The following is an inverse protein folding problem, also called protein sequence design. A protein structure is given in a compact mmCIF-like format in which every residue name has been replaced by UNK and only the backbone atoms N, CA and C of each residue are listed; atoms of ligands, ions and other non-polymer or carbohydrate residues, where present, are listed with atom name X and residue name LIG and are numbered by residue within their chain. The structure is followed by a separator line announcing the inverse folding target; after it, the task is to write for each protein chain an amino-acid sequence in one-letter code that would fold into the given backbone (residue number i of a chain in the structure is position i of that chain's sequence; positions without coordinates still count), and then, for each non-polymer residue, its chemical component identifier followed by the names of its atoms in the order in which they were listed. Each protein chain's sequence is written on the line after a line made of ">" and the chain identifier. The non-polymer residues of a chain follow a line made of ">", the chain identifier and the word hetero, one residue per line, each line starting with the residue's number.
data_IF_393713849641
#
_entry.id   IF_393713849641
#
_cell.length_a   1.000
_cell.length_b   1.000
_cell.length_c   1.000
_cell.angle_alpha   90.00
_cell.angle_beta   90.00
_cell.angle_gamma   90.00
#
_symmetry.space_group_name_H-M   'P 1'
#
loop_
_entity.id
_entity.type
_entity.pdbx_description
1 polymer ?
2 non-polymer ?
3 non-polymer ?
4 water ?
#
# COMPACT_ATOMS: atom_id res chain seq x y z
N UNK A 3 6.17 21.82 -13.59
CA UNK A 3 5.62 22.38 -14.82
C UNK A 3 4.34 23.18 -14.59
N UNK A 4 4.39 24.13 -13.65
CA UNK A 4 3.26 25.01 -13.38
C UNK A 4 2.06 24.32 -12.70
N UNK A 5 2.16 23.03 -12.40
CA UNK A 5 1.13 22.39 -11.59
C UNK A 5 1.41 22.68 -10.12
N UNK A 6 0.35 22.87 -9.33
CA UNK A 6 0.56 22.96 -7.88
C UNK A 6 0.28 21.61 -7.24
N UNK A 7 1.29 21.04 -6.59
CA UNK A 7 1.17 19.67 -6.09
C UNK A 7 1.56 19.54 -4.63
N UNK A 8 0.77 18.75 -3.90
CA UNK A 8 1.00 18.56 -2.47
C UNK A 8 1.06 17.08 -2.14
N UNK A 9 1.97 16.72 -1.26
CA UNK A 9 2.00 15.39 -0.69
C UNK A 9 0.74 15.13 0.09
N UNK A 10 0.42 13.87 0.32
CA UNK A 10 -0.62 13.56 1.31
C UNK A 10 0.13 13.31 2.62
N UNK A 11 -0.55 13.55 3.76
CA UNK A 11 -0.03 14.63 4.59
C UNK A 11 0.87 15.57 3.79
N UNK A 12 0.44 16.81 3.69
CA UNK A 12 1.22 17.90 3.13
C UNK A 12 2.50 18.14 3.91
N UNK A 13 3.60 18.42 3.20
CA UNK A 13 4.87 18.74 3.84
C UNK A 13 5.22 20.21 3.59
N UNK A 14 6.24 20.71 4.29
CA UNK A 14 6.70 22.09 4.08
C UNK A 14 7.74 22.16 2.97
N UNK A 15 8.41 23.31 2.86
CA UNK A 15 9.26 23.60 1.71
C UNK A 15 10.68 23.00 1.78
N UNK A 16 11.15 22.67 2.98
CA UNK A 16 12.51 22.14 3.12
C UNK A 16 12.52 20.64 3.32
N UNK A 17 11.33 20.06 3.42
CA UNK A 17 11.20 18.61 3.47
C UNK A 17 11.57 18.07 2.09
N UNK A 18 12.63 17.26 2.03
CA UNK A 18 13.04 16.70 0.73
C UNK A 18 11.89 15.93 0.09
N UNK A 19 11.07 15.29 0.92
CA UNK A 19 9.88 14.60 0.45
C UNK A 19 8.85 15.58 -0.15
N UNK A 20 8.59 15.45 -1.45
CA UNK A 20 7.63 16.30 -2.14
C UNK A 20 6.62 15.48 -2.94
N UNK A 21 5.70 16.15 -3.62
CA UNK A 21 4.62 15.49 -4.34
C UNK A 21 5.11 14.84 -5.62
N UNK A 22 6.26 15.30 -6.11
CA UNK A 22 6.83 14.72 -7.31
C UNK A 22 8.34 14.71 -7.21
N UNK A 23 8.98 13.94 -8.07
CA UNK A 23 10.42 13.89 -8.11
C UNK A 23 10.87 13.98 -9.56
N UNK A 24 12.16 14.18 -9.76
CA UNK A 24 12.70 14.30 -11.12
C UNK A 24 12.17 13.20 -12.03
N UNK A 25 12.14 11.97 -11.54
CA UNK A 25 11.71 10.82 -12.33
C UNK A 25 10.38 11.11 -13.02
N UNK A 26 9.44 11.72 -12.30
CA UNK A 26 8.11 12.03 -12.83
C UNK A 26 8.20 12.97 -14.03
N UNK A 27 8.95 14.04 -13.85
CA UNK A 27 9.11 15.01 -14.92
C UNK A 27 9.87 14.44 -16.13
N UNK A 28 10.84 13.58 -15.88
CA UNK A 28 11.64 12.96 -16.94
C UNK A 28 10.72 12.08 -17.78
N UNK A 29 9.90 11.30 -17.08
CA UNK A 29 8.90 10.47 -17.71
C UNK A 29 8.01 11.33 -18.59
N UNK A 30 7.44 12.38 -18.00
CA UNK A 30 6.58 13.27 -18.74
C UNK A 30 7.26 13.75 -20.00
N UNK A 31 8.53 14.14 -19.87
CA UNK A 31 9.24 14.78 -20.96
C UNK A 31 9.42 13.81 -22.11
N UNK A 32 9.50 12.50 -21.82
CA UNK A 32 9.54 11.50 -22.90
C UNK A 32 8.38 11.63 -23.90
N UNK A 33 7.28 12.23 -23.46
CA UNK A 33 6.08 12.34 -24.28
C UNK A 33 5.93 13.72 -24.91
N UNK A 34 6.84 14.63 -24.59
CA UNK A 34 6.75 16.00 -25.10
C UNK A 34 6.60 16.08 -26.62
N UNK A 35 7.31 15.21 -27.33
CA UNK A 35 7.28 15.24 -28.80
C UNK A 35 6.42 14.11 -29.34
N UNK A 36 5.38 13.76 -28.57
CA UNK A 36 4.56 12.60 -28.87
C UNK A 36 3.08 13.01 -28.99
N UNK A 37 2.40 12.44 -29.97
CA UNK A 37 0.95 12.56 -30.06
C UNK A 37 0.36 11.38 -29.30
N UNK A 38 -0.29 11.68 -28.18
CA UNK A 38 -0.72 10.64 -27.26
C UNK A 38 -1.95 9.91 -27.74
N UNK A 39 -1.90 8.59 -27.70
CA UNK A 39 -3.07 7.76 -27.97
C UNK A 39 -3.44 6.91 -26.75
N UNK A 40 -4.62 7.17 -26.21
CA UNK A 40 -5.11 6.39 -25.07
C UNK A 40 -5.43 4.97 -25.49
N UNK A 41 -5.74 4.10 -24.52
CA UNK A 41 -5.69 4.39 -23.09
C UNK A 41 -4.28 4.82 -22.63
N UNK A 42 -4.23 5.66 -21.61
CA UNK A 42 -2.99 5.98 -20.93
C UNK A 42 -3.01 5.32 -19.56
N UNK A 43 -2.06 4.42 -19.31
CA UNK A 43 -1.94 3.76 -18.01
C UNK A 43 -0.79 4.34 -17.19
N UNK A 44 -1.06 4.68 -15.94
CA UNK A 44 -0.04 5.23 -15.04
C UNK A 44 0.04 4.36 -13.77
N UNK A 45 1.20 3.76 -13.53
CA UNK A 45 1.35 2.86 -12.40
C UNK A 45 2.20 3.46 -11.27
N UNK A 46 1.66 3.36 -10.06
CA UNK A 46 2.36 3.76 -8.83
C UNK A 46 2.68 5.25 -8.83
N UNK A 47 1.76 6.03 -9.38
CA UNK A 47 1.83 7.50 -9.34
C UNK A 47 1.54 7.97 -7.91
N UNK A 48 2.60 8.15 -7.13
CA UNK A 48 2.52 8.30 -5.67
C UNK A 48 1.56 9.37 -5.14
N UNK A 49 1.55 10.55 -5.74
CA UNK A 49 0.65 11.60 -5.28
C UNK A 49 -0.10 12.26 -6.44
N UNK A 50 -0.09 11.60 -7.59
CA UNK A 50 -0.89 12.01 -8.73
C UNK A 50 -0.24 13.05 -9.61
N UNK A 51 1.08 13.18 -9.55
CA UNK A 51 1.75 14.19 -10.37
C UNK A 51 1.50 13.91 -11.85
N UNK A 52 1.79 12.68 -12.26
CA UNK A 52 1.61 12.26 -13.65
C UNK A 52 0.13 12.30 -14.06
N UNK A 53 -0.75 11.84 -13.17
CA UNK A 53 -2.17 11.83 -13.46
C UNK A 53 -2.71 13.25 -13.70
N UNK A 54 -2.30 14.19 -12.86
CA UNK A 54 -2.64 15.59 -13.07
C UNK A 54 -2.07 16.12 -14.38
N UNK A 55 -0.79 15.84 -14.64
CA UNK A 55 -0.16 16.33 -15.85
C UNK A 55 -0.87 15.84 -17.10
N UNK A 56 -1.36 14.60 -17.04
CA UNK A 56 -1.93 13.94 -18.21
C UNK A 56 -3.45 13.80 -18.14
N UNK A 57 -4.09 14.54 -17.23
CA UNK A 57 -5.53 14.41 -17.04
C UNK A 57 -6.35 14.55 -18.35
N UNK A 58 -5.95 15.47 -19.23
CA UNK A 58 -6.70 15.72 -20.47
C UNK A 58 -6.89 14.46 -21.30
N UNK A 59 -6.03 13.47 -21.06
CA UNK A 59 -6.10 12.23 -21.82
C UNK A 59 -6.91 11.19 -21.08
N UNK A 60 -7.46 11.59 -19.94
CA UNK A 60 -8.29 10.69 -19.15
C UNK A 60 -7.50 9.42 -18.84
N UNK A 61 -6.46 9.56 -18.01
CA UNK A 61 -5.57 8.43 -17.74
C UNK A 61 -6.17 7.44 -16.75
N UNK A 62 -5.67 6.21 -16.77
CA UNK A 62 -5.97 5.27 -15.71
C UNK A 62 -4.78 5.25 -14.75
N UNK A 63 -5.04 5.56 -13.49
CA UNK A 63 -4.03 5.49 -12.45
C UNK A 63 -4.13 4.15 -11.73
N UNK A 64 -3.18 3.26 -12.00
CA UNK A 64 -3.17 1.94 -11.40
C UNK A 64 -2.12 1.86 -10.30
N UNK A 65 -2.48 1.24 -9.18
CA UNK A 65 -1.58 1.12 -8.05
C UNK A 65 -2.20 0.43 -6.86
N UNK A 66 -1.45 0.33 -5.78
CA UNK A 66 -1.94 -0.40 -4.60
C UNK A 66 -1.98 0.50 -3.38
N UNK A 67 -2.43 1.73 -3.60
CA UNK A 67 -2.40 2.73 -2.55
C UNK A 67 -3.63 3.66 -2.58
N UNK A 68 -4.45 3.55 -1.55
CA UNK A 68 -5.57 4.46 -1.39
C UNK A 68 -5.07 5.86 -1.02
N UNK A 69 -3.93 5.92 -0.33
CA UNK A 69 -3.36 7.23 -0.01
C UNK A 69 -3.04 7.95 -1.32
N UNK A 70 -2.54 7.21 -2.30
CA UNK A 70 -2.22 7.80 -3.59
C UNK A 70 -3.47 8.33 -4.26
N UNK A 71 -4.57 7.57 -4.21
CA UNK A 71 -5.82 8.07 -4.79
C UNK A 71 -6.30 9.34 -4.10
N UNK A 72 -6.31 9.32 -2.77
CA UNK A 72 -6.72 10.50 -2.01
C UNK A 72 -5.86 11.70 -2.42
N UNK A 73 -4.55 11.49 -2.44
CA UNK A 73 -3.61 12.57 -2.74
C UNK A 73 -3.88 13.11 -4.14
N UNK A 74 -4.16 12.18 -5.07
CA UNK A 74 -4.35 12.52 -6.48
C UNK A 74 -5.61 13.34 -6.67
N UNK A 75 -6.67 12.97 -5.95
CA UNK A 75 -7.92 13.72 -6.00
C UNK A 75 -7.70 15.12 -5.46
N UNK A 76 -7.03 15.21 -4.31
CA UNK A 76 -6.73 16.53 -3.77
C UNK A 76 -5.98 17.38 -4.80
N UNK A 77 -4.91 16.84 -5.36
CA UNK A 77 -4.11 17.60 -6.31
C UNK A 77 -4.88 17.98 -7.57
N UNK A 78 -5.73 17.08 -8.03
CA UNK A 78 -6.62 17.39 -9.14
C UNK A 78 -7.44 18.62 -8.79
N UNK A 79 -7.95 18.65 -7.56
CA UNK A 79 -8.80 19.76 -7.12
C UNK A 79 -8.03 21.07 -7.02
N UNK A 80 -6.83 20.99 -6.46
CA UNK A 80 -5.96 22.15 -6.34
C UNK A 80 -5.61 22.74 -7.71
N UNK A 81 -5.75 21.93 -8.76
CA UNK A 81 -5.43 22.40 -10.10
C UNK A 81 -6.67 22.63 -10.94
N UNK A 82 -7.83 22.63 -10.29
CA UNK A 82 -9.08 22.89 -11.00
C UNK A 82 -9.38 21.88 -12.09
N UNK A 83 -8.97 20.64 -11.87
CA UNK A 83 -9.25 19.57 -12.82
C UNK A 83 -10.36 18.68 -12.27
N UNK A 84 -11.25 18.22 -13.15
CA UNK A 84 -12.33 17.33 -12.72
C UNK A 84 -11.74 16.02 -12.19
N UNK A 85 -12.27 15.57 -11.04
CA UNK A 85 -11.90 14.27 -10.47
C UNK A 85 -12.12 13.17 -11.49
N UNK A 86 -13.19 13.33 -12.26
CA UNK A 86 -13.65 12.30 -13.18
C UNK A 86 -12.65 12.06 -14.29
N UNK A 87 -11.68 12.95 -14.44
CA UNK A 87 -10.71 12.79 -15.53
C UNK A 87 -9.81 11.58 -15.29
N UNK A 88 -9.60 11.23 -14.03
CA UNK A 88 -8.68 10.14 -13.69
C UNK A 88 -9.44 8.92 -13.16
N UNK A 89 -9.25 7.78 -13.81
CA UNK A 89 -9.89 6.54 -13.37
C UNK A 89 -8.91 5.72 -12.53
N UNK A 90 -9.36 5.34 -11.33
CA UNK A 90 -8.50 4.64 -10.38
C UNK A 90 -8.74 3.14 -10.39
N UNK A 91 -7.65 2.39 -10.53
CA UNK A 91 -7.72 0.94 -10.58
C UNK A 91 -6.74 0.33 -9.60
N UNK A 92 -7.15 -0.77 -8.98
CA UNK A 92 -6.25 -1.55 -8.14
C UNK A 92 -5.27 -2.31 -9.02
N UNK A 93 -4.14 -2.73 -8.44
CA UNK A 93 -3.09 -3.36 -9.22
C UNK A 93 -3.52 -4.73 -9.75
N UNK A 94 -4.45 -5.36 -9.04
CA UNK A 94 -4.91 -6.72 -9.34
C UNK A 94 -6.08 -6.73 -10.34
N UNK A 95 -6.57 -5.53 -10.67
CA UNK A 95 -7.69 -5.42 -11.60
C UNK A 95 -7.26 -5.70 -13.04
N UNK A 96 -8.25 -5.90 -13.90
CA UNK A 96 -8.01 -6.06 -15.33
C UNK A 96 -7.70 -4.70 -15.94
N UNK A 97 -6.58 -4.60 -16.62
CA UNK A 97 -6.16 -3.34 -17.22
C UNK A 97 -6.89 -3.12 -18.54
N UNK A 98 -7.13 -1.84 -18.89
CA UNK A 98 -7.72 -1.49 -20.19
C UNK A 98 -6.90 -2.06 -21.34
N UNK A 99 -7.58 -2.62 -22.33
CA UNK A 99 -6.93 -3.26 -23.48
C UNK A 99 -6.20 -2.28 -24.40
N UNK A 100 -5.19 -2.75 -25.09
CA UNK A 100 -4.51 -1.94 -26.10
C UNK A 100 -4.18 -0.53 -25.60
N UNK A 101 -3.50 -0.42 -24.45
CA UNK A 101 -3.07 0.90 -24.00
C UNK A 101 -2.08 1.45 -25.01
N UNK A 102 -2.06 2.77 -25.22
CA UNK A 102 -1.13 3.34 -26.17
C UNK A 102 0.15 3.79 -25.48
N UNK A 103 0.00 4.18 -24.22
CA UNK A 103 1.10 4.64 -23.39
C UNK A 103 0.99 4.05 -21.99
N UNK A 104 2.07 3.43 -21.54
CA UNK A 104 2.17 2.94 -20.18
C UNK A 104 3.37 3.59 -19.50
N UNK A 105 3.09 4.39 -18.46
CA UNK A 105 4.11 5.00 -17.62
C UNK A 105 4.14 4.26 -16.29
N UNK A 106 5.33 3.81 -15.91
CA UNK A 106 5.50 3.05 -14.68
C UNK A 106 6.49 3.73 -13.75
N UNK A 107 6.05 4.16 -12.57
CA UNK A 107 6.98 4.46 -11.51
C UNK A 107 7.41 3.13 -10.89
N UNK A 108 8.70 2.83 -10.92
CA UNK A 108 9.18 1.57 -10.36
C UNK A 108 8.84 1.53 -8.88
N UNK A 109 8.13 0.47 -8.45
CA UNK A 109 7.70 0.41 -7.05
C UNK A 109 8.82 -0.09 -6.15
N UNK A 110 8.63 0.03 -4.84
CA UNK A 110 9.68 -0.35 -3.90
C UNK A 110 10.02 -1.83 -3.97
N UNK A 111 9.03 -2.68 -4.27
CA UNK A 111 9.25 -4.13 -4.28
C UNK A 111 9.25 -4.77 -5.67
N UNK A 112 10.21 -5.66 -5.89
CA UNK A 112 10.29 -6.42 -7.12
C UNK A 112 8.99 -7.17 -7.37
N UNK A 113 8.44 -7.76 -6.31
CA UNK A 113 7.27 -8.62 -6.45
C UNK A 113 6.06 -7.86 -7.04
N UNK A 114 5.80 -6.65 -6.54
CA UNK A 114 4.73 -5.83 -7.08
C UNK A 114 4.97 -5.49 -8.55
N UNK A 115 6.21 -5.14 -8.87
CA UNK A 115 6.55 -4.82 -10.25
C UNK A 115 6.26 -5.99 -11.16
N UNK A 116 6.65 -7.19 -10.72
CA UNK A 116 6.43 -8.39 -11.54
C UNK A 116 4.95 -8.66 -11.72
N UNK A 117 4.14 -8.52 -10.67
CA UNK A 117 2.71 -8.75 -10.86
C UNK A 117 2.14 -7.73 -11.84
N UNK A 118 2.62 -6.49 -11.75
CA UNK A 118 2.15 -5.44 -12.65
C UNK A 118 2.58 -5.66 -14.09
N UNK A 119 3.79 -6.18 -14.29
CA UNK A 119 4.28 -6.44 -15.64
C UNK A 119 3.53 -7.61 -16.24
N UNK A 120 3.27 -8.64 -15.43
CA UNK A 120 2.44 -9.76 -15.90
C UNK A 120 1.03 -9.29 -16.23
N UNK A 121 0.50 -8.36 -15.43
CA UNK A 121 -0.84 -7.81 -15.73
C UNK A 121 -0.84 -6.99 -17.02
N UNK A 122 0.26 -6.29 -17.27
CA UNK A 122 0.39 -5.48 -18.48
C UNK A 122 0.57 -6.36 -19.71
N UNK A 123 1.27 -7.47 -19.51
CA UNK A 123 1.55 -8.44 -20.55
C UNK A 123 0.26 -8.88 -21.24
N UNK A 124 -0.85 -8.89 -20.50
CA UNK A 124 -2.14 -9.30 -21.04
C UNK A 124 -2.76 -8.26 -21.98
N UNK A 125 -2.32 -7.00 -21.88
CA UNK A 125 -3.02 -5.92 -22.60
C UNK A 125 -2.16 -5.11 -23.56
N UNK A 126 -0.84 -5.11 -23.38
CA UNK A 126 0.00 -4.26 -24.24
C UNK A 126 0.23 -4.92 -25.59
N UNK A 127 0.55 -4.09 -26.59
CA UNK A 127 0.97 -4.57 -27.89
C UNK A 127 2.36 -4.04 -28.16
N UNK A 128 2.94 -4.39 -29.31
CA UNK A 128 4.25 -3.90 -29.67
C UNK A 128 4.19 -2.43 -30.10
N UNK A 129 2.96 -1.91 -30.20
CA UNK A 129 2.77 -0.49 -30.48
C UNK A 129 2.76 0.33 -29.19
N UNK A 130 2.48 -0.33 -28.07
CA UNK A 130 2.45 0.37 -26.79
C UNK A 130 3.79 1.03 -26.51
N UNK A 131 3.76 2.32 -26.18
CA UNK A 131 4.94 3.01 -25.67
C UNK A 131 5.05 2.71 -24.18
N UNK A 132 6.07 1.96 -23.79
CA UNK A 132 6.24 1.56 -22.38
C UNK A 132 7.49 2.18 -21.76
N UNK A 133 7.30 2.98 -20.72
CA UNK A 133 8.40 3.66 -20.09
C UNK A 133 8.33 3.60 -18.57
N UNK A 134 9.45 3.28 -17.93
CA UNK A 134 9.53 3.24 -16.48
C UNK A 134 10.56 4.25 -15.96
N UNK A 135 10.31 4.76 -14.77
CA UNK A 135 11.17 5.79 -14.24
C UNK A 135 11.31 5.63 -12.74
N UNK A 136 12.45 6.05 -12.22
CA UNK A 136 12.66 6.02 -10.78
C UNK A 136 13.94 6.76 -10.47
N UNK A 137 14.21 6.99 -9.19
CA UNK A 137 15.55 7.38 -8.80
C UNK A 137 16.54 6.41 -9.45
N UNK A 138 17.64 6.95 -9.98
CA UNK A 138 18.62 6.12 -10.65
C UNK A 138 19.04 4.96 -9.76
N UNK A 139 19.21 5.24 -8.47
CA UNK A 139 19.71 4.23 -7.55
C UNK A 139 18.70 3.10 -7.34
N UNK A 140 17.46 3.32 -7.74
CA UNK A 140 16.41 2.32 -7.56
C UNK A 140 16.24 1.42 -8.80
N UNK A 141 17.01 1.70 -9.85
CA UNK A 141 16.98 0.92 -11.08
C UNK A 141 18.10 -0.12 -11.06
N UNK A 142 17.77 -1.36 -10.72
CA UNK A 142 18.80 -2.39 -10.63
C UNK A 142 18.80 -3.31 -11.84
N UNK A 143 19.85 -4.10 -11.95
CA UNK A 143 19.92 -5.12 -12.98
C UNK A 143 18.68 -6.00 -12.91
N UNK A 144 18.26 -6.34 -11.70
CA UNK A 144 17.07 -7.18 -11.49
C UNK A 144 15.82 -6.55 -12.09
N UNK A 145 15.74 -5.22 -12.05
CA UNK A 145 14.60 -4.51 -12.61
C UNK A 145 14.52 -4.77 -14.11
N UNK A 146 15.62 -4.46 -14.78
CA UNK A 146 15.75 -4.66 -16.22
C UNK A 146 15.42 -6.09 -16.56
N UNK A 147 16.06 -7.01 -15.85
CA UNK A 147 15.85 -8.43 -16.10
C UNK A 147 14.37 -8.73 -16.05
N UNK A 148 13.69 -8.24 -15.02
CA UNK A 148 12.25 -8.46 -14.91
C UNK A 148 11.56 -8.03 -16.19
N UNK A 149 11.87 -6.81 -16.63
CA UNK A 149 11.29 -6.33 -17.88
C UNK A 149 11.52 -7.26 -19.07
N UNK A 150 12.76 -7.73 -19.26
CA UNK A 150 13.07 -8.61 -20.38
C UNK A 150 12.30 -9.92 -20.27
N UNK A 151 12.25 -10.45 -19.05
CA UNK A 151 11.56 -11.69 -18.76
C UNK A 151 10.09 -11.58 -19.16
N UNK A 152 9.41 -10.56 -18.67
CA UNK A 152 7.95 -10.48 -18.82
C UNK A 152 7.45 -9.75 -20.09
N UNK A 153 8.06 -8.63 -20.45
CA UNK A 153 7.56 -7.82 -21.55
C UNK A 153 8.45 -7.82 -22.79
N UNK A 154 9.72 -7.48 -22.60
CA UNK A 154 10.64 -7.49 -23.72
C UNK A 154 11.87 -6.64 -23.55
N UNK A 155 12.64 -6.50 -24.64
CA UNK A 155 13.99 -5.92 -24.65
C UNK A 155 13.94 -4.49 -24.15
N UNK A 156 14.94 -4.12 -23.36
CA UNK A 156 14.95 -2.81 -22.73
C UNK A 156 16.07 -1.95 -23.24
N UNK A 157 15.82 -0.66 -23.23
CA UNK A 157 16.83 0.35 -23.43
C UNK A 157 16.82 1.20 -22.16
N UNK A 158 17.93 1.84 -21.81
CA UNK A 158 17.95 2.75 -20.66
C UNK A 158 18.40 4.12 -21.11
N UNK A 159 18.11 5.14 -20.31
CA UNK A 159 18.52 6.50 -20.63
C UNK A 159 19.68 6.95 -19.75
N UNK A 160 20.21 8.12 -20.03
CA UNK A 160 21.19 8.74 -19.16
C UNK A 160 20.50 9.19 -17.88
N UNK A 161 21.31 9.48 -16.85
CA UNK A 161 20.79 10.06 -15.62
C UNK A 161 20.44 11.52 -15.83
N UNK A 162 19.32 11.95 -15.25
CA UNK A 162 18.96 13.35 -15.21
C UNK A 162 18.45 13.69 -13.82
N UNK A 163 19.25 14.43 -13.05
CA UNK A 163 18.87 14.84 -11.72
C UNK A 163 18.54 13.63 -10.84
N UNK A 164 19.41 12.62 -10.93
CA UNK A 164 19.35 11.45 -10.06
C UNK A 164 18.20 10.52 -10.44
N UNK A 165 17.48 10.88 -11.50
CA UNK A 165 16.43 10.02 -12.01
C UNK A 165 16.92 9.30 -13.25
N UNK A 166 16.31 8.15 -13.54
CA UNK A 166 16.63 7.40 -14.75
C UNK A 166 15.41 6.60 -15.23
N UNK A 167 15.42 6.31 -16.53
CA UNK A 167 14.29 5.65 -17.19
C UNK A 167 14.68 4.39 -17.96
N UNK A 168 13.67 3.55 -18.18
CA UNK A 168 13.78 2.32 -18.94
C UNK A 168 12.71 2.37 -20.04
N UNK A 169 13.10 2.11 -21.29
CA UNK A 169 12.15 1.91 -22.37
C UNK A 169 11.99 0.43 -22.66
N UNK A 170 10.75 0.00 -22.84
CA UNK A 170 10.49 -1.40 -23.12
C UNK A 170 9.71 -1.53 -24.41
N UNK A 171 10.10 -2.49 -25.25
CA UNK A 171 9.32 -2.81 -26.44
C UNK A 171 8.74 -4.20 -26.25
N UNK A 172 7.42 -4.30 -26.25
CA UNK A 172 6.79 -5.57 -25.96
C UNK A 172 7.10 -6.65 -26.99
N UNK A 173 7.61 -7.78 -26.49
CA UNK A 173 8.10 -8.89 -27.29
C UNK A 173 7.19 -10.11 -27.16
N UNK A 174 6.37 -10.12 -26.10
CA UNK A 174 5.70 -11.33 -25.64
C UNK A 174 6.66 -12.52 -25.59
N UNK A 175 7.75 -12.39 -24.80
CA UNK A 175 8.72 -13.46 -24.54
C UNK A 175 8.05 -14.68 -23.88
N UNK A 176 8.62 -15.86 -24.09
CA UNK A 176 8.10 -17.09 -23.50
C UNK A 176 8.12 -17.03 -21.97
N UNK A 177 6.96 -17.20 -21.35
CA UNK A 177 6.88 -17.04 -19.91
C UNK A 177 5.94 -18.03 -19.24
N UNK A 178 6.43 -18.75 -18.25
CA UNK A 178 5.59 -19.64 -17.47
C UNK A 178 4.63 -18.82 -16.60
N UNK A 179 3.36 -19.19 -16.59
CA UNK A 179 2.40 -18.52 -15.73
C UNK A 179 2.81 -18.67 -14.28
N UNK A 180 2.47 -17.68 -13.46
CA UNK A 180 2.79 -17.72 -12.04
C UNK A 180 1.58 -17.27 -11.21
N UNK A 181 1.46 -17.80 -9.98
CA UNK A 181 0.32 -17.51 -9.11
C UNK A 181 0.27 -16.06 -8.66
N UNK A 182 -0.92 -15.62 -8.24
CA UNK A 182 -1.11 -14.25 -7.76
C UNK A 182 -0.59 -14.12 -6.33
N UNK A 183 -0.65 -15.22 -5.59
CA UNK A 183 -0.36 -15.19 -4.16
C UNK A 183 0.79 -16.11 -3.79
N UNK A 184 1.46 -15.76 -2.70
CA UNK A 184 2.45 -16.62 -2.08
C UNK A 184 1.85 -17.13 -0.78
N UNK A 185 1.82 -18.45 -0.61
CA UNK A 185 1.19 -19.04 0.56
C UNK A 185 2.21 -19.70 1.48
N UNK A 186 1.93 -19.68 2.77
CA UNK A 186 2.74 -20.44 3.72
C UNK A 186 1.93 -20.84 4.95
N UNK A 187 2.33 -21.92 5.60
CA UNK A 187 1.58 -22.41 6.75
C UNK A 187 1.94 -21.63 8.01
N UNK A 188 0.92 -21.15 8.70
CA UNK A 188 1.12 -20.47 9.96
C UNK A 188 1.32 -21.51 11.06
N UNK A 189 2.55 -21.59 11.56
CA UNK A 189 2.91 -22.56 12.59
C UNK A 189 1.94 -22.53 13.77
N UNK A 190 1.68 -23.71 14.33
CA UNK A 190 0.81 -23.82 15.49
C UNK A 190 -0.65 -23.71 15.08
N UNK A 191 -0.90 -23.68 13.78
CA UNK A 191 -2.26 -23.49 13.28
C UNK A 191 -2.55 -24.44 12.14
N UNK A 192 -3.82 -24.61 11.84
CA UNK A 192 -4.24 -25.30 10.63
C UNK A 192 -4.35 -24.28 9.49
N UNK A 193 -3.74 -23.11 9.67
CA UNK A 193 -3.97 -22.01 8.73
C UNK A 193 -2.91 -21.86 7.65
N UNK A 194 -3.38 -21.61 6.43
CA UNK A 194 -2.48 -21.26 5.34
C UNK A 194 -2.71 -19.79 4.99
N UNK A 195 -1.64 -19.01 5.02
CA UNK A 195 -1.69 -17.58 4.78
C UNK A 195 -1.24 -17.25 3.36
N UNK A 196 -2.16 -16.64 2.60
CA UNK A 196 -1.87 -16.20 1.24
C UNK A 196 -1.53 -14.70 1.22
N UNK A 197 -0.63 -14.32 0.32
CA UNK A 197 -0.09 -12.97 0.30
C UNK A 197 0.03 -12.45 -1.12
N UNK A 198 -0.68 -11.36 -1.39
CA UNK A 198 -0.54 -10.65 -2.65
C UNK A 198 0.82 -9.98 -2.78
N UNK A 199 1.12 -9.51 -3.98
CA UNK A 199 2.45 -9.03 -4.34
C UNK A 199 3.03 -7.96 -3.41
N UNK A 200 2.22 -6.97 -3.04
CA UNK A 200 2.72 -5.81 -2.28
C UNK A 200 2.57 -5.96 -0.76
N UNK A 201 2.12 -7.12 -0.29
CA UNK A 201 1.80 -7.32 1.12
C UNK A 201 3.05 -7.37 2.02
N UNK A 202 2.98 -6.70 3.17
CA UNK A 202 4.08 -6.70 4.13
C UNK A 202 4.47 -8.11 4.57
N UNK A 203 5.77 -8.39 4.60
CA UNK A 203 6.29 -9.68 5.05
C UNK A 203 5.52 -10.84 4.41
N UNK A 204 5.47 -10.84 3.08
CA UNK A 204 4.62 -11.78 2.35
C UNK A 204 5.20 -13.18 2.23
N UNK A 205 6.51 -13.32 2.44
CA UNK A 205 7.15 -14.63 2.23
C UNK A 205 7.11 -15.52 3.47
N UNK A 206 6.87 -14.92 4.64
CA UNK A 206 6.82 -15.68 5.88
C UNK A 206 6.39 -14.82 7.06
N UNK A 207 5.98 -15.48 8.14
CA UNK A 207 5.45 -14.77 9.30
C UNK A 207 6.44 -13.74 9.85
N UNK A 208 5.97 -12.52 10.01
CA UNK A 208 6.77 -11.46 10.62
C UNK A 208 6.97 -11.76 12.10
N UNK A 209 8.18 -11.55 12.59
CA UNK A 209 8.52 -11.87 13.97
C UNK A 209 7.89 -10.88 14.95
N UNK A 210 7.69 -9.65 14.47
CA UNK A 210 6.99 -8.66 15.27
C UNK A 210 5.58 -9.17 15.53
N UNK A 211 4.93 -9.63 14.46
CA UNK A 211 3.59 -10.18 14.54
C UNK A 211 3.56 -11.46 15.39
N UNK A 212 4.55 -12.33 15.21
CA UNK A 212 4.64 -13.53 16.02
C UNK A 212 4.66 -13.19 17.50
N UNK A 213 5.45 -12.18 17.87
CA UNK A 213 5.51 -11.74 19.26
C UNK A 213 4.18 -11.12 19.73
N UNK A 214 3.54 -10.36 18.84
CA UNK A 214 2.26 -9.71 19.14
C UNK A 214 1.15 -10.73 19.45
N UNK A 216 1.09 -13.51 20.75
CA UNK A 216 1.15 -14.17 22.05
C UNK A 216 0.50 -13.32 23.14
N UNK A 217 0.57 -12.00 22.99
CA UNK A 217 0.07 -11.11 24.01
C UNK A 217 -1.16 -10.34 23.55
N UNK A 218 -1.92 -10.94 22.64
CA UNK A 218 -3.17 -10.35 22.19
C UNK A 218 -4.24 -10.51 23.27
N UNK A 219 -5.08 -9.48 23.44
CA UNK A 219 -6.15 -9.50 24.44
C UNK A 219 -7.21 -10.52 24.07
N UNK A 220 -7.89 -11.08 25.06
CA UNK A 220 -8.91 -12.10 24.81
C UNK A 220 -10.22 -11.76 25.50
N UNK A 221 -11.25 -12.56 25.24
CA UNK A 221 -12.58 -12.29 25.75
C UNK A 221 -12.99 -10.84 25.50
N UNK A 222 -12.88 -10.43 24.23
CA UNK A 222 -13.28 -9.11 23.80
C UNK A 222 -14.66 -9.16 23.14
N UNK A 223 -15.43 -8.09 23.28
CA UNK A 223 -16.73 -7.97 22.63
C UNK A 223 -16.75 -6.76 21.73
N UNK A 224 -17.90 -6.50 21.10
CA UNK A 224 -18.05 -5.35 20.23
C UNK A 224 -17.19 -5.47 18.98
N UNK A 225 -16.81 -4.33 18.42
CA UNK A 225 -15.92 -4.32 17.26
C UNK A 225 -14.48 -4.04 17.68
N UNK A 226 -13.56 -4.76 17.07
CA UNK A 226 -12.15 -4.53 17.32
C UNK A 226 -11.45 -4.38 15.96
N UNK A 227 -10.37 -3.61 15.93
CA UNK A 227 -9.74 -3.29 14.67
C UNK A 227 -8.34 -3.90 14.50
N UNK A 228 -8.14 -4.57 13.38
CA UNK A 228 -6.80 -4.90 12.91
C UNK A 228 -6.33 -3.72 12.04
N UNK A 229 -5.72 -2.73 12.70
CA UNK A 229 -5.37 -1.48 12.03
C UNK A 229 -4.04 -1.63 11.32
N UNK A 230 -4.08 -1.63 9.99
CA UNK A 230 -2.90 -1.96 9.19
C UNK A 230 -2.74 -3.47 9.15
N UNK A 231 -3.75 -4.14 8.59
CA UNK A 231 -3.88 -5.59 8.71
C UNK A 231 -2.88 -6.40 7.87
N UNK A 232 -2.44 -5.86 6.74
CA UNK A 232 -1.56 -6.62 5.86
C UNK A 232 -2.22 -7.93 5.44
N UNK A 233 -1.56 -9.05 5.69
CA UNK A 233 -2.13 -10.35 5.34
C UNK A 233 -3.24 -10.83 6.29
N UNK A 234 -3.45 -10.09 7.39
CA UNK A 234 -4.60 -10.34 8.25
C UNK A 234 -4.34 -11.25 9.43
N UNK A 235 -3.14 -11.81 9.52
CA UNK A 235 -2.83 -12.79 10.54
C UNK A 235 -3.26 -12.38 11.98
N UNK A 236 -3.06 -11.11 12.33
CA UNK A 236 -3.50 -10.63 13.62
C UNK A 236 -5.03 -10.70 13.70
N UNK A 237 -5.69 -10.26 12.64
CA UNK A 237 -7.15 -10.29 12.56
C UNK A 237 -7.69 -11.70 12.71
N UNK A 238 -7.10 -12.64 11.98
CA UNK A 238 -7.47 -14.05 12.09
C UNK A 238 -7.34 -14.52 13.53
N UNK A 239 -6.19 -14.24 14.13
CA UNK A 239 -5.92 -14.67 15.50
C UNK A 239 -6.92 -14.08 16.48
N UNK A 240 -7.33 -12.84 16.23
CA UNK A 240 -8.33 -12.17 17.05
C UNK A 240 -9.69 -12.84 16.90
N UNK A 241 -10.03 -13.24 15.68
CA UNK A 241 -11.30 -13.90 15.45
C UNK A 241 -11.32 -15.24 16.16
N UNK A 242 -10.21 -15.96 16.08
CA UNK A 242 -10.13 -17.27 16.72
C UNK A 242 -10.10 -17.14 18.24
N UNK A 243 -9.62 -16.00 18.73
CA UNK A 243 -9.48 -15.80 20.17
C UNK A 243 -10.70 -15.14 20.82
N UNK A 244 -11.41 -14.30 20.06
CA UNK A 244 -12.55 -13.57 20.61
C UNK A 244 -13.85 -13.89 19.90
N UNK A 245 -14.45 -15.04 20.26
CA UNK A 245 -15.63 -15.59 19.58
C UNK A 245 -16.75 -14.57 19.45
N UNK A 246 -16.87 -13.64 20.38
CA UNK A 246 -18.00 -12.72 20.41
C UNK A 246 -17.73 -11.38 19.74
N UNK A 247 -16.49 -11.14 19.36
CA UNK A 247 -16.13 -9.86 18.75
C UNK A 247 -16.31 -9.91 17.24
N UNK A 248 -16.56 -8.76 16.64
CA UNK A 248 -16.42 -8.64 15.19
C UNK A 248 -15.11 -7.91 14.89
N UNK A 249 -14.48 -8.26 13.78
CA UNK A 249 -13.16 -7.73 13.49
C UNK A 249 -13.16 -6.92 12.21
N UNK A 250 -12.63 -5.70 12.30
CA UNK A 250 -12.50 -4.82 11.15
C UNK A 250 -11.06 -4.84 10.67
N UNK A 251 -10.83 -5.38 9.47
CA UNK A 251 -9.52 -5.41 8.87
C UNK A 251 -9.29 -4.12 8.08
N UNK A 252 -8.33 -3.31 8.49
CA UNK A 252 -8.13 -2.01 7.87
C UNK A 252 -6.73 -1.87 7.26
N UNK A 253 -6.65 -1.54 5.97
CA UNK A 253 -5.35 -1.25 5.38
C UNK A 253 -5.43 -0.25 4.23
N UNK A 254 -4.35 0.48 4.05
CA UNK A 254 -4.23 1.50 3.00
C UNK A 254 -4.05 0.82 1.65
N UNK A 255 -3.57 -0.42 1.70
CA UNK A 255 -3.26 -1.21 0.53
C UNK A 255 -4.38 -2.19 0.22
N UNK A 256 -5.04 -2.01 -0.94
CA UNK A 256 -6.11 -2.91 -1.35
C UNK A 256 -5.63 -4.36 -1.45
N UNK A 258 -3.42 -5.77 0.57
CA UNK A 258 -3.45 -6.26 1.95
C UNK A 258 -4.87 -6.67 2.34
N UNK A 259 -5.84 -5.79 2.06
CA UNK A 259 -7.22 -6.09 2.38
C UNK A 259 -7.67 -7.38 1.66
N UNK A 260 -7.43 -7.45 0.36
CA UNK A 260 -7.73 -8.65 -0.41
C UNK A 260 -7.11 -9.88 0.24
N UNK A 261 -5.84 -9.78 0.64
CA UNK A 261 -5.17 -10.91 1.27
C UNK A 261 -5.87 -11.32 2.57
N UNK A 262 -6.21 -10.34 3.41
CA UNK A 262 -6.93 -10.61 4.66
C UNK A 262 -8.26 -11.33 4.40
N UNK A 263 -9.03 -10.80 3.44
CA UNK A 263 -10.31 -11.38 3.10
C UNK A 263 -10.11 -12.83 2.67
N UNK A 264 -9.11 -13.05 1.83
CA UNK A 264 -8.80 -14.38 1.32
C UNK A 264 -8.44 -15.31 2.47
N UNK A 265 -7.70 -14.79 3.45
CA UNK A 265 -7.21 -15.65 4.52
C UNK A 265 -8.31 -16.01 5.51
N UNK A 266 -9.30 -15.13 5.67
CA UNK A 266 -10.48 -15.48 6.44
C UNK A 266 -11.36 -16.48 5.67
N UNK A 267 -11.62 -16.19 4.39
CA UNK A 267 -12.38 -17.08 3.52
C UNK A 267 -11.76 -18.48 3.48
N UNK A 268 -10.45 -18.54 3.62
CA UNK A 268 -9.68 -19.75 3.41
C UNK A 268 -9.49 -20.53 4.70
N UNK A 269 -9.28 -19.83 5.81
CA UNK A 269 -8.94 -20.50 7.06
C UNK A 269 -10.06 -20.56 8.10
N UNK A 271 -14.03 -19.50 7.19
CA UNK A 271 -15.20 -18.88 6.54
C UNK A 271 -16.38 -18.76 7.48
N UNK A 272 -16.47 -19.66 8.45
CA UNK A 272 -17.54 -19.61 9.45
C UNK A 272 -17.52 -18.31 10.26
N UNK A 273 -16.46 -17.52 10.08
CA UNK A 273 -16.29 -16.30 10.85
C UNK A 273 -16.54 -15.06 9.99
N UNK A 274 -16.80 -15.28 8.71
CA UNK A 274 -16.98 -14.17 7.77
C UNK A 274 -18.09 -13.21 8.16
N UNK A 275 -19.12 -13.72 8.83
CA UNK A 275 -20.25 -12.88 9.26
C UNK A 275 -19.81 -11.80 10.23
N UNK A 276 -18.63 -11.96 10.82
CA UNK A 276 -18.16 -11.06 11.87
C UNK A 276 -17.02 -10.17 11.41
N UNK A 277 -16.76 -10.16 10.10
CA UNK A 277 -15.65 -9.40 9.56
C UNK A 277 -16.12 -8.21 8.73
N UNK A 278 -15.38 -7.11 8.83
CA UNK A 278 -15.52 -6.00 7.89
C UNK A 278 -14.14 -5.78 7.26
N UNK A 279 -14.12 -5.55 5.96
CA UNK A 279 -12.87 -5.36 5.23
C UNK A 279 -12.85 -3.97 4.64
N UNK A 281 -10.84 -0.58 3.18
CA UNK A 281 -9.68 0.08 2.61
C UNK A 281 -9.74 1.55 3.03
N UNK A 282 -8.75 2.00 3.79
CA UNK A 282 -8.83 3.35 4.31
C UNK A 282 -7.47 3.90 4.70
N UNK A 283 -7.41 5.22 4.85
CA UNK A 283 -6.26 5.86 5.45
C UNK A 283 -6.48 5.83 6.96
N UNK A 284 -5.86 4.87 7.64
CA UNK A 284 -6.15 4.64 9.04
C UNK A 284 -7.65 4.58 9.24
N UNK A 285 -8.18 5.48 10.07
CA UNK A 285 -9.59 5.45 10.39
C UNK A 285 -10.31 6.75 9.99
N UNK A 286 -9.78 7.42 8.96
CA UNK A 286 -10.38 8.66 8.46
C UNK A 286 -11.85 8.50 8.13
N UNK A 287 -12.67 9.43 8.61
CA UNK A 287 -14.10 9.39 8.31
C UNK A 287 -14.84 8.34 9.10
N UNK A 288 -14.17 7.72 10.06
CA UNK A 288 -14.80 6.71 10.91
C UNK A 288 -15.39 7.34 12.18
N UNK A 289 -16.53 6.82 12.63
CA UNK A 289 -17.22 7.39 13.78
C UNK A 289 -16.36 7.26 15.04
N UNK A 290 -16.30 8.33 15.85
CA UNK A 290 -15.59 8.22 17.12
C UNK A 290 -16.35 7.29 18.08
N UNK A 291 -15.67 6.83 19.13
CA UNK A 291 -16.30 6.01 20.16
C UNK A 291 -17.00 4.78 19.60
N UNK A 292 -16.38 4.12 18.63
CA UNK A 292 -17.02 2.98 18.01
C UNK A 292 -16.47 1.63 18.48
N UNK A 293 -15.18 1.59 18.81
CA UNK A 293 -14.52 0.30 19.01
C UNK A 293 -14.18 -0.01 20.45
N UNK A 294 -14.11 -1.30 20.75
CA UNK A 294 -13.66 -1.77 22.06
C UNK A 294 -12.15 -1.89 22.10
N UNK A 295 -11.57 -2.29 20.98
CA UNK A 295 -10.12 -2.44 20.93
C UNK A 295 -9.59 -2.16 19.53
N UNK A 296 -8.38 -1.62 19.49
CA UNK A 296 -7.65 -1.46 18.24
C UNK A 296 -6.28 -2.10 18.42
N UNK A 297 -5.84 -2.85 17.42
CA UNK A 297 -4.54 -3.50 17.48
C UNK A 297 -3.76 -3.09 16.25
N UNK A 298 -2.49 -2.73 16.44
CA UNK A 298 -1.74 -2.09 15.37
C UNK A 298 -0.27 -2.48 15.40
N UNK A 299 0.27 -2.81 14.24
CA UNK A 299 1.70 -3.05 14.07
C UNK A 299 2.22 -2.05 13.05
N UNK A 300 2.43 -0.79 13.49
CA UNK A 300 2.70 0.36 12.62
C UNK A 300 3.90 0.14 11.73
N UNK A 301 3.94 0.82 10.58
CA UNK A 301 5.08 0.68 9.68
C UNK A 301 6.36 1.09 10.39
N UNK A 302 7.44 0.39 10.07
CA UNK A 302 8.70 0.56 10.77
C UNK A 302 9.69 1.37 9.92
N UNK A 310 6.78 8.05 13.24
CA UNK A 310 7.03 8.20 11.81
C UNK A 310 6.01 9.13 11.17
N UNK A 311 5.31 9.90 12.00
CA UNK A 311 4.15 10.68 11.57
C UNK A 311 2.97 9.76 11.29
N UNK A 312 3.28 8.63 10.65
CA UNK A 312 2.30 7.62 10.31
C UNK A 312 1.77 6.93 11.56
N UNK A 313 2.67 6.44 12.38
CA UNK A 313 2.31 5.72 13.60
C UNK A 313 1.55 6.64 14.54
N UNK A 314 1.91 7.91 14.54
CA UNK A 314 1.27 8.90 15.42
C UNK A 314 -0.12 9.23 14.89
N UNK A 315 -0.25 9.27 13.57
CA UNK A 315 -1.57 9.42 12.95
C UNK A 315 -2.45 8.24 13.35
N UNK A 317 -2.10 6.26 15.99
CA UNK A 317 -2.41 6.35 17.42
C UNK A 317 -3.57 7.31 17.65
N UNK A 318 -3.50 8.50 17.07
CA UNK A 318 -4.59 9.46 17.20
C UNK A 318 -5.93 8.96 16.68
N UNK A 319 -5.93 8.33 15.51
CA UNK A 319 -7.16 7.75 14.96
C UNK A 319 -7.72 6.71 15.92
N UNK A 320 -6.82 5.92 16.49
CA UNK A 320 -7.17 4.87 17.42
C UNK A 320 -7.85 5.49 18.63
N UNK A 321 -7.23 6.52 19.19
CA UNK A 321 -7.80 7.17 20.37
C UNK A 321 -9.16 7.74 20.05
N UNK A 322 -9.29 8.37 18.88
CA UNK A 322 -10.54 8.99 18.50
C UNK A 322 -11.67 7.97 18.32
N UNK A 323 -11.42 6.86 17.65
CA UNK A 323 -12.49 5.90 17.37
C UNK A 323 -12.70 4.84 18.46
N UNK A 324 -11.86 4.86 19.50
CA UNK A 324 -12.07 3.96 20.62
C UNK A 324 -13.20 4.46 21.53
N UNK A 325 -13.89 3.53 22.18
CA UNK A 325 -14.83 3.89 23.24
C UNK A 325 -14.04 4.28 24.49
N UNK A 326 -14.72 4.93 25.43
CA UNK A 326 -14.10 5.14 26.73
C UNK A 326 -13.78 3.77 27.34
N UNK A 327 -12.60 3.66 27.93
CA UNK A 327 -12.14 2.38 28.46
C UNK A 327 -11.72 1.39 27.36
N UNK A 328 -11.95 1.76 26.11
CA UNK A 328 -11.43 1.00 24.97
C UNK A 328 -9.91 0.96 25.03
N UNK A 329 -9.31 -0.05 24.40
CA UNK A 329 -7.87 -0.23 24.48
C UNK A 329 -7.14 -0.30 23.14
N UNK A 330 -5.99 0.36 23.07
CA UNK A 330 -5.09 0.25 21.93
C UNK A 330 -3.88 -0.60 22.32
N UNK A 331 -3.62 -1.63 21.52
CA UNK A 331 -2.47 -2.50 21.71
C UNK A 331 -1.53 -2.35 20.52
N UNK A 332 -0.24 -2.32 20.81
CA UNK A 332 0.77 -2.09 19.77
C UNK A 332 1.95 -3.05 19.93
N UNK A 333 2.51 -3.51 18.81
CA UNK A 333 3.86 -4.04 18.82
C UNK A 333 4.74 -3.00 18.19
N UNK A 334 5.93 -2.79 18.74
CA UNK A 334 6.82 -1.78 18.20
C UNK A 334 8.24 -2.22 18.44
N UNK A 335 9.17 -1.71 17.63
CA UNK A 335 10.57 -1.92 17.94
C UNK A 335 10.90 -1.29 19.29
N UNK A 336 11.66 -2.02 20.11
CA UNK A 336 11.94 -1.62 21.49
C UNK A 336 12.55 -0.22 21.65
N UNK A 337 13.23 0.28 20.62
CA UNK A 337 14.08 1.46 20.75
C UNK A 337 13.37 2.77 20.45
N UNK A 338 12.27 2.73 19.72
CA UNK A 338 11.47 3.92 19.47
C UNK A 338 10.82 4.36 20.78
N UNK A 339 10.50 5.65 20.91
CA UNK A 339 9.90 6.14 22.14
C UNK A 339 8.38 6.11 22.12
N UNK A 340 7.83 5.03 21.58
CA UNK A 340 6.39 4.89 21.46
C UNK A 340 5.68 4.87 22.82
N UNK A 341 6.33 4.33 23.86
CA UNK A 341 5.75 4.37 25.19
C UNK A 341 5.32 5.79 25.56
N UNK A 342 6.21 6.75 25.32
CA UNK A 342 5.97 8.13 25.74
C UNK A 342 4.99 8.85 24.83
N UNK A 343 5.04 8.55 23.54
CA UNK A 343 4.07 9.11 22.61
C UNK A 343 2.66 8.63 22.98
N UNK A 344 2.53 7.34 23.25
CA UNK A 344 1.25 6.80 23.72
C UNK A 344 0.81 7.48 25.01
N UNK A 345 1.70 7.57 25.99
CA UNK A 345 1.33 8.19 27.26
C UNK A 345 0.84 9.63 27.05
N UNK A 346 1.51 10.34 26.15
CA UNK A 346 1.14 11.72 25.83
C UNK A 346 -0.26 11.75 25.22
N UNK A 347 -0.46 10.95 24.18
CA UNK A 347 -1.73 10.91 23.46
C UNK A 347 -2.92 10.44 24.30
N UNK A 348 -2.71 9.39 25.10
CA UNK A 348 -3.80 8.75 25.86
C UNK A 348 -3.83 9.14 27.33
N UNK A 349 -2.71 9.62 27.84
CA UNK A 349 -2.59 9.92 29.26
C UNK A 349 -1.93 8.77 29.99
N UNK A 350 -2.09 7.56 29.46
CA UNK A 350 -1.51 6.37 30.08
C UNK A 350 -0.80 5.48 29.07
N UNK A 351 -0.12 4.47 29.59
CA UNK A 351 0.51 3.43 28.78
C UNK A 351 1.13 2.38 29.68
N UNK A 352 1.10 1.13 29.21
CA UNK A 352 1.53 0.00 30.02
C UNK A 352 2.26 -1.01 29.14
N UNK A 353 3.42 -1.46 29.59
CA UNK A 353 4.18 -2.46 28.85
C UNK A 353 3.68 -3.87 29.20
N UNK A 354 3.07 -4.53 28.21
CA UNK A 354 2.55 -5.88 28.36
C UNK A 354 3.66 -6.90 28.33
N UNK A 355 4.60 -6.71 27.41
CA UNK A 355 5.67 -7.66 27.19
C UNK A 355 6.78 -7.02 26.37
N UNK A 356 7.96 -7.62 26.39
CA UNK A 356 9.09 -7.08 25.66
C UNK A 356 10.06 -8.17 25.18
N UNK A 357 10.32 -8.15 23.88
CA UNK A 357 11.21 -9.09 23.21
C UNK A 357 12.65 -8.59 23.36
N UNK A 358 13.59 -9.27 22.71
CA UNK A 358 14.93 -8.72 22.57
C UNK A 358 14.89 -7.51 21.65
N UNK A 359 13.91 -7.49 20.77
CA UNK A 359 13.80 -6.44 19.77
C UNK A 359 12.45 -5.73 19.80
N UNK A 360 11.43 -6.41 20.34
CA UNK A 360 10.07 -5.86 20.29
C UNK A 360 9.44 -5.62 21.64
N UNK A 361 8.51 -4.68 21.69
CA UNK A 361 7.75 -4.41 22.89
C UNK A 361 6.26 -4.34 22.53
N UNK A 362 5.42 -4.93 23.38
CA UNK A 362 3.97 -4.79 23.23
C UNK A 362 3.45 -3.80 24.26
N UNK A 363 2.80 -2.74 23.79
CA UNK A 363 2.31 -1.66 24.64
C UNK A 363 0.80 -1.63 24.63
N UNK A 364 0.24 -0.96 25.64
CA UNK A 364 -1.21 -0.90 25.82
C UNK A 364 -1.62 0.45 26.41
N UNK A 365 -2.54 1.14 25.73
CA UNK A 365 -3.05 2.40 26.25
C UNK A 365 -4.58 2.41 26.30
N UNK A 366 -5.14 2.87 27.40
CA UNK A 366 -6.59 2.93 27.57
C UNK A 366 -7.13 4.32 27.22
N UNK A 367 -8.28 4.37 26.57
CA UNK A 367 -8.90 5.65 26.27
C UNK A 367 -9.67 6.17 27.49
N UNK A 368 -9.36 7.41 27.88
CA UNK A 368 -9.92 7.98 29.09
C UNK A 368 -10.86 9.14 28.78
#
# INVERSE_FOLDING_TARGET
>A
HXRSLTLQRFPATDDVNPLQAWEAADEYLLQQLDDTEIRGPVLILNDAFGALSCALAEHKPYSIGDSYISELATRENLRLNGIDESSVKFLDSTADYPQQPGVVLIKVPKTLALLEQQLRALRKVVTSDTRIIAGAKARDIHTSTLELFEKVLGPTTTTLAWKKARLINCTFNEPQLADAPQTVSWKLEGTDWTIHNHANVFSRTGLDIGARFFXQHLPENLEGEIVDLGCGNGVIGLTLLDKNPQAKVVFVDESPXAVASSRLNVETNXPEALDRCEFXINNALSGVEPFRFNAVLCNPPFHQQHALTDNVAWEXFHHARRCLKINGELYIVANRHLDYFHKLKKIFGNCTTIATNNKFVVLKAVKLEHHHHHH
#
